data_IF_917700746912
#
_entry.id   IF_917700746912
#
_cell.length_a   1.000
_cell.length_b   1.000
_cell.length_c   1.000
_cell.angle_alpha   90.00
_cell.angle_beta   90.00
_cell.angle_gamma   90.00
#
_symmetry.space_group_name_H-M   'P 1'
#
loop_
_entity.id
_entity.type
_entity.pdbx_description
1 polymer ?
2 water ?
#
# COMPACT_ATOMS: atom_id res chain seq x y z
N UNK A 10 -37.17 1.01 -10.82
CA UNK A 10 -35.89 0.33 -10.61
C UNK A 10 -34.94 0.51 -11.81
N UNK A 11 -33.71 0.95 -11.54
CA UNK A 11 -32.70 1.14 -12.59
C UNK A 11 -31.50 0.22 -12.43
N UNK A 12 -31.64 -1.02 -12.92
CA UNK A 12 -30.72 -2.12 -12.62
C UNK A 12 -29.32 -1.96 -13.23
N UNK A 13 -29.23 -1.40 -14.44
CA UNK A 13 -27.94 -1.08 -14.99
C UNK A 13 -27.16 -0.14 -14.07
N UNK A 14 -27.86 0.85 -13.54
CA UNK A 14 -27.26 1.84 -12.66
C UNK A 14 -26.93 1.29 -11.29
N UNK A 15 -27.79 0.42 -10.76
CA UNK A 15 -27.50 -0.20 -9.47
C UNK A 15 -26.29 -1.13 -9.55
N UNK A 16 -26.18 -1.84 -10.68
CA UNK A 16 -25.05 -2.72 -10.94
C UNK A 16 -23.77 -1.93 -10.88
N UNK A 17 -23.75 -0.79 -11.56
CA UNK A 17 -22.53 0.00 -11.58
C UNK A 17 -22.20 0.43 -10.14
N UNK A 18 -23.23 0.89 -9.43
CA UNK A 18 -23.08 1.34 -8.06
C UNK A 18 -22.51 0.22 -7.16
N UNK A 19 -23.12 -0.95 -7.22
CA UNK A 19 -22.71 -2.10 -6.44
C UNK A 19 -21.27 -2.49 -6.72
N UNK A 20 -20.92 -2.42 -8.02
CA UNK A 20 -19.58 -2.70 -8.47
C UNK A 20 -18.64 -1.77 -7.74
N UNK A 21 -19.10 -0.53 -7.55
CA UNK A 21 -18.26 0.54 -7.03
C UNK A 21 -17.96 0.37 -5.55
N UNK A 22 -18.90 -0.18 -4.78
CA UNK A 22 -18.66 -0.44 -3.35
C UNK A 22 -17.87 -1.70 -3.09
N UNK A 23 -17.56 -2.45 -4.14
CA UNK A 23 -16.92 -3.75 -3.99
C UNK A 23 -15.83 -3.79 -2.91
N UNK A 24 -15.95 -4.81 -2.07
CA UNK A 24 -14.97 -5.17 -1.08
C UNK A 24 -13.59 -5.21 -1.72
N UNK A 25 -12.66 -4.43 -1.19
CA UNK A 25 -11.27 -4.50 -1.64
C UNK A 25 -10.61 -5.66 -0.93
N UNK A 26 -9.92 -6.53 -1.69
CA UNK A 26 -9.22 -7.66 -1.09
C UNK A 26 -8.24 -7.17 -0.06
N UNK A 27 -8.05 -7.91 1.03
CA UNK A 27 -7.16 -7.54 2.15
C UNK A 27 -5.75 -7.10 1.76
N UNK A 28 -5.29 -6.01 2.38
CA UNK A 28 -3.90 -5.58 2.24
C UNK A 28 -2.96 -6.53 2.95
N UNK A 29 -1.64 -6.37 2.72
CA UNK A 29 -0.59 -7.11 3.42
C UNK A 29 -0.66 -6.92 4.94
N UNK A 30 -0.14 -7.87 5.72
CA UNK A 30 -0.21 -7.77 7.16
C UNK A 30 1.00 -7.16 7.86
N UNK A 31 1.02 -7.31 9.17
CA UNK A 31 2.16 -6.91 10.01
C UNK A 31 3.42 -7.69 9.66
N UNK A 32 4.56 -7.04 9.75
CA UNK A 32 5.85 -7.72 9.67
C UNK A 32 6.62 -7.47 10.96
N UNK A 33 7.68 -8.25 11.20
CA UNK A 33 8.58 -7.99 12.32
C UNK A 33 10.05 -7.98 11.86
N UNK A 34 10.85 -7.12 12.48
CA UNK A 34 12.25 -6.96 12.11
C UNK A 34 13.02 -8.20 12.49
N UNK A 35 14.08 -8.52 11.73
CA UNK A 35 14.78 -9.78 11.95
C UNK A 35 15.80 -9.75 13.07
N UNK A 36 16.16 -8.55 13.55
CA UNK A 36 17.10 -8.40 14.66
C UNK A 36 17.16 -6.99 15.25
N UNK A 37 18.10 -6.79 16.17
CA UNK A 37 18.13 -5.58 16.98
C UNK A 37 19.22 -4.58 16.63
N UNK A 38 19.80 -4.68 15.44
CA UNK A 38 20.81 -3.72 15.05
C UNK A 38 20.15 -2.39 14.77
N UNK A 39 20.92 -1.32 14.86
CA UNK A 39 20.39 0.02 14.67
C UNK A 39 19.88 0.20 13.26
N UNK A 40 20.68 -0.32 12.31
CA UNK A 40 20.34 -0.28 10.89
C UNK A 40 19.00 -0.92 10.65
N UNK A 41 18.87 -2.16 11.12
CA UNK A 41 17.64 -2.90 10.98
C UNK A 41 16.44 -2.10 11.47
N UNK A 42 16.52 -1.58 12.70
CA UNK A 42 15.44 -0.76 13.27
C UNK A 42 15.08 0.44 12.39
N UNK A 43 16.09 1.16 11.91
CA UNK A 43 15.90 2.36 11.09
C UNK A 43 15.21 2.07 9.75
N UNK A 44 15.72 1.06 9.05
CA UNK A 44 15.16 0.67 7.77
C UNK A 44 13.76 0.08 7.95
N UNK A 45 13.59 -0.67 9.03
CA UNK A 45 12.33 -1.34 9.29
C UNK A 45 11.22 -0.35 9.59
N UNK A 46 11.50 0.70 10.34
CA UNK A 46 10.43 1.64 10.66
C UNK A 46 10.03 2.41 9.39
N UNK A 47 11.01 2.64 8.53
CA UNK A 47 10.75 3.33 7.28
C UNK A 47 9.83 2.52 6.35
N UNK A 48 10.09 1.21 6.26
CA UNK A 48 9.22 0.36 5.45
C UNK A 48 7.86 0.26 6.11
N UNK A 49 7.84 0.28 7.43
CA UNK A 49 6.58 0.17 8.14
C UNK A 49 5.79 1.42 7.93
N UNK A 50 6.50 2.55 8.01
CA UNK A 50 5.95 3.87 7.72
C UNK A 50 5.38 3.95 6.29
N UNK A 51 6.13 3.45 5.32
CA UNK A 51 5.65 3.45 3.95
C UNK A 51 4.38 2.65 3.85
N UNK A 52 4.38 1.45 4.40
CA UNK A 52 3.21 0.57 4.35
C UNK A 52 2.02 1.21 5.07
N UNK A 53 2.29 1.76 6.25
CA UNK A 53 1.28 2.48 7.01
C UNK A 53 0.59 3.50 6.13
N UNK A 54 1.40 4.29 5.42
CA UNK A 54 0.92 5.36 4.57
C UNK A 54 0.03 4.83 3.42
N UNK A 55 0.36 3.68 2.86
CA UNK A 55 -0.39 3.12 1.75
C UNK A 55 -1.76 2.64 2.19
N UNK A 56 -1.81 1.94 3.32
CA UNK A 56 -3.08 1.45 3.84
C UNK A 56 -4.02 2.62 4.08
N UNK A 57 -3.47 3.72 4.61
CA UNK A 57 -4.27 4.89 4.93
C UNK A 57 -4.80 5.53 3.65
N UNK A 58 -4.03 5.42 2.59
CA UNK A 58 -4.43 5.98 1.32
C UNK A 58 -5.47 5.10 0.64
N UNK A 59 -5.30 3.79 0.72
CA UNK A 59 -6.25 2.88 0.07
C UNK A 59 -7.61 3.00 0.73
N UNK A 60 -7.59 3.30 2.02
CA UNK A 60 -8.83 3.44 2.76
C UNK A 60 -9.52 4.68 2.26
N UNK A 61 -8.72 5.69 1.92
CA UNK A 61 -9.27 6.93 1.42
C UNK A 61 -9.92 6.69 0.07
N UNK A 62 -9.25 5.90 -0.78
CA UNK A 62 -9.78 5.45 -2.05
C UNK A 62 -11.05 4.63 -1.88
N UNK A 63 -11.13 3.86 -0.79
CA UNK A 63 -12.32 3.07 -0.53
C UNK A 63 -13.49 4.00 -0.36
N UNK A 64 -13.25 5.11 0.32
CA UNK A 64 -14.26 6.15 0.46
C UNK A 64 -14.73 6.67 -0.92
N UNK A 65 -13.78 6.95 -1.81
CA UNK A 65 -14.12 7.60 -3.06
C UNK A 65 -14.95 6.68 -3.92
N UNK A 66 -14.52 5.42 -4.00
CA UNK A 66 -15.28 4.41 -4.70
C UNK A 66 -16.68 4.30 -4.15
N UNK A 67 -16.82 4.48 -2.84
CA UNK A 67 -18.12 4.43 -2.18
C UNK A 67 -18.92 5.72 -2.39
N UNK A 68 -18.24 6.86 -2.45
CA UNK A 68 -18.89 8.13 -2.77
C UNK A 68 -19.51 8.08 -4.16
N UNK A 69 -18.81 7.42 -5.08
CA UNK A 69 -19.27 7.27 -6.44
C UNK A 69 -20.53 6.40 -6.50
N UNK A 70 -20.50 5.29 -5.78
CA UNK A 70 -21.66 4.43 -5.70
C UNK A 70 -22.88 5.26 -5.22
N UNK A 71 -22.66 6.07 -4.19
CA UNK A 71 -23.69 6.99 -3.70
C UNK A 71 -24.16 7.97 -4.78
N UNK A 72 -23.21 8.57 -5.50
CA UNK A 72 -23.50 9.43 -6.64
C UNK A 72 -24.47 8.77 -7.60
N UNK A 73 -24.12 7.58 -8.05
CA UNK A 73 -24.96 6.84 -8.99
C UNK A 73 -26.36 6.55 -8.42
N UNK A 74 -26.42 6.19 -7.14
CA UNK A 74 -27.70 5.89 -6.49
C UNK A 74 -28.53 7.12 -6.32
N UNK A 75 -27.84 8.26 -6.20
CA UNK A 75 -28.49 9.54 -6.06
C UNK A 75 -29.11 9.91 -7.40
N UNK A 76 -28.37 9.72 -8.48
CA UNK A 76 -28.92 9.97 -9.79
C UNK A 76 -30.07 9.04 -10.01
N UNK A 77 -29.94 7.82 -9.52
CA UNK A 77 -31.00 6.85 -9.69
C UNK A 77 -32.28 7.33 -8.99
N UNK A 78 -32.13 7.87 -7.79
CA UNK A 78 -33.26 8.41 -7.06
C UNK A 78 -33.88 9.55 -7.82
N UNK A 79 -33.03 10.37 -8.41
CA UNK A 79 -33.46 11.49 -9.25
C UNK A 79 -34.31 11.00 -10.42
N UNK A 80 -33.87 9.95 -11.09
CA UNK A 80 -34.64 9.38 -12.19
C UNK A 80 -36.02 8.89 -11.76
N UNK A 81 -36.12 8.34 -10.56
CA UNK A 81 -37.41 7.84 -10.10
C UNK A 81 -38.32 9.04 -9.78
N UNK A 82 -37.73 10.14 -9.34
CA UNK A 82 -38.49 11.37 -9.14
C UNK A 82 -39.10 11.85 -10.45
N UNK A 83 -38.40 11.58 -11.55
CA UNK A 83 -38.87 12.02 -12.85
C UNK A 83 -40.04 11.21 -13.32
N UNK A 84 -39.96 9.89 -13.13
CA UNK A 84 -41.07 9.02 -13.47
C UNK A 84 -42.30 9.31 -12.58
N UNK A 85 -42.06 9.72 -11.33
CA UNK A 85 -43.17 10.11 -10.44
C UNK A 85 -43.90 11.36 -10.95
N UNK A 86 -43.14 12.29 -11.53
CA UNK A 86 -43.71 13.49 -12.12
C UNK A 86 -44.26 13.21 -13.52
N UNK A 87 -44.38 11.92 -13.84
CA UNK A 87 -45.24 11.45 -14.92
C UNK A 87 -46.51 10.92 -14.26
N UNK A 88 -47.19 11.83 -13.56
CA UNK A 88 -48.53 11.55 -13.09
C UNK A 88 -49.45 11.71 -14.29
N UNK A 89 -49.77 10.58 -14.92
CA UNK A 89 -50.84 10.51 -15.89
C UNK A 89 -52.17 10.36 -15.13
N UNK A 90 -52.07 10.34 -13.80
CA UNK A 90 -53.24 10.35 -12.91
C UNK A 90 -53.84 11.75 -12.83
N UNK A 91 -53.03 12.75 -13.17
CA UNK A 91 -53.51 14.13 -13.29
C UNK A 91 -53.73 14.47 -14.76
N UNK A 92 -54.66 13.75 -15.39
CA UNK A 92 -55.05 13.98 -16.79
C UNK A 92 -56.49 13.50 -17.05
N UNK A 105 -40.74 18.34 -19.62
CA UNK A 105 -40.53 17.41 -18.51
C UNK A 105 -39.25 17.70 -17.70
N UNK A 106 -39.28 18.77 -16.90
CA UNK A 106 -38.12 19.34 -16.19
C UNK A 106 -37.08 18.35 -15.66
N UNK A 107 -35.80 18.72 -15.83
CA UNK A 107 -34.69 17.90 -15.33
C UNK A 107 -34.61 17.98 -13.79
N UNK A 108 -34.02 16.97 -13.18
CA UNK A 108 -33.98 16.87 -11.73
C UNK A 108 -32.54 16.75 -11.22
N UNK A 109 -32.23 17.43 -10.12
CA UNK A 109 -30.88 17.38 -9.54
C UNK A 109 -30.72 16.31 -8.47
N UNK A 110 -29.85 15.31 -8.75
CA UNK A 110 -29.56 14.21 -7.84
C UNK A 110 -29.16 14.71 -6.47
N UNK A 111 -29.86 14.20 -5.45
CA UNK A 111 -29.68 14.61 -4.07
C UNK A 111 -28.38 14.05 -3.53
N UNK A 112 -27.39 14.91 -3.32
CA UNK A 112 -26.12 14.43 -2.79
C UNK A 112 -25.86 14.96 -1.38
N UNK A 113 -26.84 15.68 -0.85
CA UNK A 113 -26.76 16.28 0.48
C UNK A 113 -26.54 15.29 1.63
N UNK A 114 -26.50 14.00 1.30
CA UNK A 114 -26.30 12.97 2.30
C UNK A 114 -25.20 12.01 1.89
N UNK A 115 -24.22 12.51 1.16
CA UNK A 115 -23.11 11.66 0.77
C UNK A 115 -21.84 12.04 1.52
N UNK A 116 -21.24 11.05 2.18
CA UNK A 116 -19.91 11.09 2.82
C UNK A 116 -18.87 11.83 2.00
N UNK A 117 -18.12 12.70 2.64
CA UNK A 117 -17.04 13.42 1.98
C UNK A 117 -15.81 12.54 1.92
N UNK A 118 -14.72 13.07 1.32
CA UNK A 118 -13.44 12.37 1.25
C UNK A 118 -12.85 12.05 2.62
N UNK A 119 -12.42 10.81 2.79
CA UNK A 119 -11.76 10.35 4.02
C UNK A 119 -10.34 10.92 4.13
N UNK A 120 -10.09 11.70 5.18
CA UNK A 120 -8.81 12.38 5.38
C UNK A 120 -7.67 11.37 5.58
N UNK A 121 -6.53 11.63 4.96
CA UNK A 121 -5.40 10.71 5.05
C UNK A 121 -4.47 11.13 6.17
N UNK A 122 -4.39 10.31 7.24
CA UNK A 122 -3.62 10.59 8.46
C UNK A 122 -2.20 11.07 8.17
N UNK A 123 -1.97 12.35 8.47
CA UNK A 123 -0.65 12.94 8.32
C UNK A 123 0.32 12.37 9.36
N UNK A 124 0.88 11.20 9.04
CA UNK A 124 1.85 10.60 9.92
C UNK A 124 3.24 10.76 9.28
N UNK A 125 4.22 11.12 10.11
CA UNK A 125 5.55 11.51 9.63
C UNK A 125 6.48 10.31 9.42
N UNK A 126 7.68 10.60 8.94
CA UNK A 126 8.59 9.58 8.44
C UNK A 126 9.96 9.64 9.12
N UNK A 127 10.40 8.50 9.70
CA UNK A 127 11.72 8.34 10.31
C UNK A 127 12.90 8.69 9.37
N UNK A 128 14.11 8.89 9.91
CA UNK A 128 15.30 8.97 9.07
C UNK A 128 16.61 8.83 9.86
N UNK A 129 17.08 7.59 9.99
CA UNK A 129 18.35 7.25 10.63
C UNK A 129 18.46 7.74 12.08
N UNK A 135 30.06 2.01 16.52
CA UNK A 135 30.88 0.80 16.57
C UNK A 135 30.45 -0.09 17.74
N UNK A 136 30.83 -1.37 17.67
CA UNK A 136 30.53 -2.36 18.71
C UNK A 136 31.29 -3.66 18.38
N UNK A 137 31.68 -4.44 19.40
CA UNK A 137 32.57 -5.56 19.10
C UNK A 137 31.82 -6.73 18.47
N UNK A 138 32.57 -7.50 17.69
CA UNK A 138 32.01 -8.42 16.72
C UNK A 138 31.26 -9.59 17.33
N UNK A 139 31.73 -10.03 18.48
CA UNK A 139 31.07 -11.09 19.22
C UNK A 139 29.65 -10.68 19.56
N UNK A 140 29.48 -9.45 20.04
CA UNK A 140 28.18 -8.90 20.36
C UNK A 140 27.31 -8.77 19.12
N UNK A 141 27.88 -8.19 18.08
CA UNK A 141 27.19 -8.03 16.81
C UNK A 141 26.66 -9.38 16.37
N UNK A 142 27.56 -10.35 16.32
CA UNK A 142 27.19 -11.73 15.99
C UNK A 142 25.99 -12.19 16.81
N UNK A 143 26.06 -12.02 18.12
CA UNK A 143 24.99 -12.45 19.01
C UNK A 143 23.66 -11.85 18.57
N UNK A 144 23.62 -10.52 18.52
CA UNK A 144 22.40 -9.84 18.12
C UNK A 144 21.85 -10.38 16.81
N UNK A 145 22.72 -10.51 15.82
CA UNK A 145 22.34 -10.98 14.50
C UNK A 145 21.72 -12.36 14.60
N UNK A 146 22.41 -13.26 15.29
CA UNK A 146 21.92 -14.64 15.39
C UNK A 146 21.01 -14.87 16.60
N UNK A 147 20.73 -13.81 17.34
CA UNK A 147 19.62 -13.82 18.29
C UNK A 147 18.33 -13.49 17.54
N UNK A 148 18.46 -13.27 16.24
CA UNK A 148 17.31 -13.00 15.41
C UNK A 148 17.08 -14.01 14.31
N UNK A 149 16.11 -13.70 13.46
CA UNK A 149 15.85 -14.48 12.26
C UNK A 149 16.88 -14.15 11.19
N UNK A 150 17.84 -15.05 11.03
CA UNK A 150 18.89 -14.88 10.04
C UNK A 150 18.35 -14.99 8.61
N UNK A 151 17.08 -15.36 8.48
CA UNK A 151 16.49 -15.54 7.18
C UNK A 151 15.48 -14.45 6.85
N UNK A 152 15.10 -13.69 7.88
CA UNK A 152 14.21 -12.54 7.74
C UNK A 152 12.93 -12.89 7.01
N UNK A 153 12.23 -13.90 7.54
CA UNK A 153 11.12 -14.48 6.81
C UNK A 153 9.89 -13.57 6.85
N UNK A 154 9.67 -12.94 8.00
CA UNK A 154 8.57 -12.00 8.15
C UNK A 154 8.67 -10.87 7.12
N UNK A 155 9.87 -10.34 6.96
CA UNK A 155 10.08 -9.25 6.03
C UNK A 155 10.10 -9.75 4.61
N UNK A 156 10.56 -10.98 4.40
CA UNK A 156 10.56 -11.55 3.06
C UNK A 156 9.11 -11.82 2.70
N UNK A 157 8.33 -12.19 3.71
CA UNK A 157 6.91 -12.43 3.49
C UNK A 157 6.16 -11.11 3.21
N UNK A 158 6.48 -10.10 4.01
CA UNK A 158 5.94 -8.75 3.89
C UNK A 158 6.19 -8.24 2.51
N UNK A 159 7.41 -8.50 2.06
CA UNK A 159 7.83 -8.10 0.74
C UNK A 159 7.03 -8.85 -0.31
N UNK A 160 6.96 -10.15 -0.14
CA UNK A 160 6.18 -11.00 -1.02
C UNK A 160 4.74 -10.53 -1.17
N UNK A 161 4.12 -10.18 -0.05
CA UNK A 161 2.74 -9.73 -0.04
C UNK A 161 2.53 -8.42 -0.77
N UNK A 162 3.40 -7.46 -0.52
CA UNK A 162 3.20 -6.16 -1.11
C UNK A 162 3.31 -6.30 -2.61
N UNK A 163 4.27 -7.11 -3.03
CA UNK A 163 4.53 -7.32 -4.44
C UNK A 163 3.29 -7.83 -5.15
N UNK A 164 2.62 -8.79 -4.53
CA UNK A 164 1.49 -9.46 -5.15
C UNK A 164 0.32 -8.52 -5.21
N UNK A 165 0.21 -7.64 -4.21
CA UNK A 165 -0.92 -6.73 -4.10
C UNK A 165 -1.00 -5.77 -5.28
N UNK A 166 0.15 -5.45 -5.87
CA UNK A 166 0.19 -4.66 -7.09
C UNK A 166 -0.89 -5.11 -8.08
N UNK A 167 -0.72 -6.33 -8.57
CA UNK A 167 -1.63 -6.87 -9.54
C UNK A 167 -3.04 -6.86 -9.00
N UNK A 168 -3.17 -7.13 -7.72
CA UNK A 168 -4.47 -7.21 -7.10
C UNK A 168 -5.12 -5.84 -7.16
N UNK A 169 -4.40 -4.83 -6.75
CA UNK A 169 -4.94 -3.50 -6.82
C UNK A 169 -5.29 -3.07 -8.25
N UNK A 170 -4.57 -3.62 -9.23
CA UNK A 170 -4.90 -3.38 -10.64
C UNK A 170 -6.21 -4.03 -11.02
N UNK A 171 -6.37 -5.29 -10.63
CA UNK A 171 -7.61 -5.99 -10.84
C UNK A 171 -8.75 -5.28 -10.13
N UNK A 172 -8.46 -4.76 -8.94
CA UNK A 172 -9.47 -4.03 -8.18
C UNK A 172 -10.04 -2.82 -8.94
N UNK A 173 -9.15 -2.06 -9.57
CA UNK A 173 -9.53 -0.88 -10.30
C UNK A 173 -10.40 -1.18 -11.52
N UNK A 174 -10.41 -2.44 -11.96
CA UNK A 174 -11.26 -2.82 -13.09
C UNK A 174 -12.73 -2.65 -12.74
N UNK A 175 -13.01 -2.53 -11.45
CA UNK A 175 -14.38 -2.35 -10.97
C UNK A 175 -14.98 -1.02 -11.40
N UNK A 176 -14.14 -0.13 -11.94
CA UNK A 176 -14.57 1.24 -12.23
C UNK A 176 -14.40 1.62 -13.68
N UNK A 177 -13.50 0.91 -14.34
CA UNK A 177 -13.12 1.13 -15.73
C UNK A 177 -14.28 1.26 -16.73
N UNK A 178 -15.34 0.49 -16.53
CA UNK A 178 -16.44 0.48 -17.50
C UNK A 178 -17.66 1.15 -16.93
N UNK A 179 -18.24 2.11 -17.66
CA UNK A 179 -19.39 2.93 -17.24
C UNK A 179 -20.69 2.14 -17.23
N UNK A 180 -21.67 2.59 -16.46
CA UNK A 180 -22.96 1.92 -16.41
C UNK A 180 -23.47 1.74 -17.81
N UNK A 181 -24.15 0.61 -18.05
CA UNK A 181 -24.63 0.30 -19.40
C UNK A 181 -25.98 0.93 -19.64
N UNK A 182 -26.15 1.53 -20.83
CA UNK A 182 -27.40 2.17 -21.18
C UNK A 182 -27.70 3.42 -20.35
N UNK A 183 -26.68 4.24 -20.19
CA UNK A 183 -26.85 5.47 -19.48
C UNK A 183 -26.04 6.55 -20.16
N UNK A 184 -26.73 7.57 -20.62
CA UNK A 184 -26.07 8.67 -21.28
C UNK A 184 -26.60 9.96 -20.71
N UNK A 185 -25.89 11.06 -20.94
CA UNK A 185 -26.29 12.34 -20.37
C UNK A 185 -25.12 12.96 -19.64
N UNK A 186 -25.23 14.22 -19.27
CA UNK A 186 -24.14 14.88 -18.57
C UNK A 186 -23.74 14.18 -17.25
N UNK A 187 -24.73 13.83 -16.43
CA UNK A 187 -24.46 13.10 -15.18
C UNK A 187 -23.69 11.82 -15.45
N UNK A 188 -24.15 11.05 -16.43
CA UNK A 188 -23.51 9.79 -16.78
C UNK A 188 -22.05 9.94 -17.25
N UNK A 189 -21.75 11.02 -17.97
CA UNK A 189 -20.37 11.30 -18.37
C UNK A 189 -19.55 11.85 -17.20
N UNK A 190 -20.25 12.41 -16.21
CA UNK A 190 -19.58 12.99 -15.06
C UNK A 190 -19.13 11.84 -14.20
N UNK A 191 -19.98 10.83 -14.09
CA UNK A 191 -19.65 9.64 -13.35
C UNK A 191 -18.57 8.85 -14.06
N UNK A 192 -18.74 8.70 -15.36
CA UNK A 192 -17.77 8.02 -16.19
C UNK A 192 -16.37 8.57 -15.98
N UNK A 193 -16.20 9.88 -16.13
CA UNK A 193 -14.86 10.42 -16.05
C UNK A 193 -14.32 10.17 -14.64
N UNK A 194 -15.15 10.39 -13.62
CA UNK A 194 -14.74 10.13 -12.23
C UNK A 194 -14.38 8.67 -12.01
N UNK A 195 -15.21 7.76 -12.51
CA UNK A 195 -14.90 6.32 -12.51
C UNK A 195 -13.57 5.97 -13.17
N UNK A 196 -13.30 6.52 -14.35
CA UNK A 196 -12.02 6.31 -15.01
C UNK A 196 -10.84 6.81 -14.20
N UNK A 197 -11.00 7.95 -13.56
CA UNK A 197 -9.89 8.50 -12.78
C UNK A 197 -9.57 7.62 -11.56
N UNK A 198 -10.61 7.09 -10.93
CA UNK A 198 -10.42 6.17 -9.82
C UNK A 198 -9.76 4.90 -10.33
N UNK A 199 -10.26 4.39 -11.45
CA UNK A 199 -9.68 3.21 -12.07
C UNK A 199 -8.19 3.37 -12.37
N UNK A 200 -7.80 4.49 -12.94
CA UNK A 200 -6.38 4.74 -13.16
C UNK A 200 -5.65 4.83 -11.83
N UNK A 201 -6.23 5.54 -10.87
CA UNK A 201 -5.57 5.72 -9.59
C UNK A 201 -5.32 4.40 -8.83
N UNK A 202 -6.23 3.45 -8.90
CA UNK A 202 -5.98 2.17 -8.22
C UNK A 202 -4.81 1.44 -8.88
N UNK A 203 -4.67 1.64 -10.18
CA UNK A 203 -3.53 1.12 -10.92
C UNK A 203 -2.24 1.76 -10.44
N UNK A 204 -2.27 3.07 -10.24
CA UNK A 204 -1.08 3.77 -9.82
C UNK A 204 -0.74 3.36 -8.40
N UNK A 205 -1.78 3.08 -7.62
CA UNK A 205 -1.58 2.61 -6.27
C UNK A 205 -0.98 1.26 -6.30
N UNK A 206 -1.24 0.53 -7.38
CA UNK A 206 -0.67 -0.81 -7.55
C UNK A 206 0.82 -0.72 -7.80
N UNK A 207 1.22 0.31 -8.55
CA UNK A 207 2.62 0.54 -8.81
C UNK A 207 3.39 0.95 -7.54
N UNK A 208 2.69 1.57 -6.60
CA UNK A 208 3.29 1.97 -5.34
C UNK A 208 3.56 0.72 -4.48
N UNK A 209 2.68 -0.28 -4.59
CA UNK A 209 2.92 -1.59 -3.99
C UNK A 209 4.20 -2.20 -4.54
N UNK A 210 4.34 -2.20 -5.85
CA UNK A 210 5.54 -2.72 -6.47
C UNK A 210 6.75 -1.93 -6.03
N UNK A 211 6.55 -0.64 -5.77
CA UNK A 211 7.61 0.25 -5.28
C UNK A 211 8.09 -0.11 -3.87
N UNK A 212 7.13 -0.25 -2.95
CA UNK A 212 7.42 -0.71 -1.61
C UNK A 212 8.15 -2.04 -1.65
N UNK A 213 7.64 -2.98 -2.42
CA UNK A 213 8.22 -4.33 -2.46
C UNK A 213 9.64 -4.30 -2.97
N UNK A 214 9.94 -3.43 -3.92
CA UNK A 214 11.31 -3.38 -4.37
C UNK A 214 12.20 -2.74 -3.31
N UNK A 215 11.63 -1.86 -2.49
CA UNK A 215 12.40 -1.28 -1.40
C UNK A 215 12.62 -2.31 -0.27
N UNK A 216 11.62 -3.14 -0.03
CA UNK A 216 11.77 -4.25 0.90
C UNK A 216 12.82 -5.23 0.36
N UNK A 217 12.74 -5.57 -0.92
CA UNK A 217 13.73 -6.47 -1.52
C UNK A 217 15.15 -5.95 -1.41
N UNK A 218 15.32 -4.65 -1.61
CA UNK A 218 16.62 -4.02 -1.44
C UNK A 218 17.16 -4.36 -0.05
N UNK A 219 16.24 -4.41 0.90
CA UNK A 219 16.58 -4.63 2.29
C UNK A 219 16.89 -6.09 2.61
N UNK A 220 15.95 -6.99 2.38
CA UNK A 220 16.14 -8.37 2.80
C UNK A 220 17.35 -8.95 2.06
N UNK A 221 17.65 -8.42 0.89
CA UNK A 221 18.84 -8.86 0.16
C UNK A 221 20.12 -8.39 0.81
N UNK A 222 20.06 -7.19 1.40
CA UNK A 222 21.24 -6.59 1.99
C UNK A 222 21.51 -7.25 3.34
N UNK A 223 20.41 -7.44 4.08
CA UNK A 223 20.43 -8.20 5.31
C UNK A 223 20.98 -9.61 5.11
N UNK A 224 20.49 -10.29 4.08
CA UNK A 224 21.04 -11.58 3.66
C UNK A 224 22.54 -11.52 3.44
N UNK A 225 23.03 -10.43 2.86
CA UNK A 225 24.47 -10.32 2.65
C UNK A 225 25.22 -10.14 3.97
N UNK A 226 24.62 -9.42 4.92
CA UNK A 226 25.24 -9.25 6.23
C UNK A 226 25.40 -10.58 6.97
N UNK A 227 24.33 -11.35 7.00
CA UNK A 227 24.36 -12.66 7.62
C UNK A 227 25.44 -13.47 6.97
N UNK A 228 25.52 -13.36 5.65
CA UNK A 228 26.50 -14.12 4.89
C UNK A 228 27.94 -13.69 5.14
N UNK A 229 28.15 -12.46 5.57
CA UNK A 229 29.50 -11.92 5.65
C UNK A 229 29.94 -11.55 7.06
N UNK A 230 28.99 -11.32 7.95
CA UNK A 230 29.38 -11.06 9.31
C UNK A 230 29.82 -12.37 9.93
N UNK A 231 30.80 -12.31 10.84
CA UNK A 231 31.19 -13.49 11.60
C UNK A 231 29.99 -14.18 12.23
N UNK A 232 29.96 -15.51 12.15
CA UNK A 232 28.87 -16.31 12.72
C UNK A 232 29.15 -16.70 14.15
N UNK A 233 28.15 -17.30 14.79
CA UNK A 233 28.28 -17.81 16.15
C UNK A 233 29.31 -18.93 16.25
N UNK A 234 29.66 -19.55 15.13
CA UNK A 234 30.74 -20.52 15.11
C UNK A 234 32.07 -19.79 15.14
N UNK A 235 32.13 -18.66 14.44
CA UNK A 235 33.33 -17.84 14.45
C UNK A 235 33.65 -17.42 15.88
N UNK A 236 32.61 -17.25 16.67
CA UNK A 236 32.73 -16.81 18.05
C UNK A 236 33.29 -17.91 18.94
N UNK A 237 32.64 -19.07 18.95
CA UNK A 237 33.12 -20.17 19.76
C UNK A 237 34.52 -20.58 19.33
N UNK A 238 34.75 -20.66 18.02
CA UNK A 238 36.06 -21.06 17.50
C UNK A 238 37.17 -20.16 18.04
N UNK A 239 36.87 -18.87 18.19
CA UNK A 239 37.82 -17.95 18.78
C UNK A 239 37.88 -18.01 20.34
N UNK A 240 36.76 -18.27 21.00
CA UNK A 240 36.74 -18.27 22.47
C UNK A 240 37.28 -19.57 23.04
N UNK A 241 37.26 -20.62 22.22
CA UNK A 241 37.64 -21.94 22.68
C UNK A 241 39.01 -22.34 22.12
N UNK A 242 39.63 -21.42 21.39
CA UNK A 242 40.98 -21.65 20.86
C UNK A 242 42.01 -21.39 21.95
N UNK A 243 42.98 -22.30 22.05
CA UNK A 243 44.10 -22.06 22.94
C UNK A 243 45.17 -21.33 22.14
N UNK A 244 45.29 -20.04 22.38
CA UNK A 244 46.20 -19.20 21.62
C UNK A 244 47.60 -19.28 22.18
N UNK A 245 48.57 -19.46 21.30
CA UNK A 245 49.97 -19.55 21.70
C UNK A 245 50.35 -18.32 22.52
N UNK A 246 49.98 -17.15 22.02
CA UNK A 246 50.39 -15.91 22.63
C UNK A 246 49.27 -14.88 22.59
N UNK A 247 49.57 -13.69 23.04
CA UNK A 247 48.61 -12.61 22.92
C UNK A 247 48.67 -12.05 21.50
N UNK A 248 49.84 -12.10 20.86
CA UNK A 248 49.98 -11.66 19.49
C UNK A 248 49.11 -12.45 18.51
N UNK A 249 49.11 -13.77 18.66
CA UNK A 249 48.29 -14.62 17.82
C UNK A 249 46.82 -14.38 18.10
N UNK A 250 46.46 -14.33 19.38
CA UNK A 250 45.07 -14.08 19.77
C UNK A 250 44.62 -12.70 19.32
N UNK A 251 45.47 -11.70 19.54
CA UNK A 251 45.12 -10.36 19.16
C UNK A 251 44.91 -10.25 17.65
N UNK A 252 45.87 -10.72 16.88
CA UNK A 252 45.79 -10.56 15.44
C UNK A 252 44.61 -11.30 14.85
N UNK A 253 44.20 -12.36 15.52
CA UNK A 253 43.06 -13.13 15.07
C UNK A 253 41.75 -12.42 15.42
N UNK A 254 41.77 -11.60 16.47
CA UNK A 254 40.58 -10.83 16.83
C UNK A 254 40.43 -9.71 15.80
N UNK A 255 41.51 -8.95 15.62
CA UNK A 255 41.57 -7.84 14.68
C UNK A 255 40.88 -8.13 13.34
N UNK A 256 40.97 -9.38 12.89
CA UNK A 256 40.46 -9.76 11.59
C UNK A 256 38.97 -9.95 11.63
N UNK A 257 38.47 -10.38 12.78
CA UNK A 257 37.05 -10.55 12.94
C UNK A 257 36.38 -9.24 13.32
N UNK A 258 37.12 -8.32 13.90
CA UNK A 258 36.53 -7.02 14.14
C UNK A 258 36.48 -6.25 12.82
N UNK A 259 37.45 -6.48 11.94
CA UNK A 259 37.41 -5.83 10.64
C UNK A 259 36.27 -6.43 9.86
N UNK A 260 36.19 -7.75 9.87
CA UNK A 260 35.13 -8.43 9.16
C UNK A 260 33.75 -8.01 9.68
N UNK A 261 33.63 -7.79 10.99
CA UNK A 261 32.37 -7.33 11.56
C UNK A 261 32.02 -5.96 11.00
N UNK A 262 32.94 -5.02 11.21
CA UNK A 262 32.73 -3.62 10.82
C UNK A 262 32.50 -3.41 9.30
N UNK A 263 33.20 -4.17 8.47
CA UNK A 263 33.09 -4.08 7.01
C UNK A 263 31.73 -4.55 6.48
N UNK A 264 31.18 -5.57 7.13
CA UNK A 264 29.91 -6.13 6.71
C UNK A 264 28.77 -5.27 7.21
N UNK A 265 28.99 -4.63 8.36
CA UNK A 265 27.98 -3.80 8.98
C UNK A 265 27.84 -2.45 8.28
N UNK A 266 28.94 -1.98 7.67
CA UNK A 266 28.90 -0.72 6.94
C UNK A 266 28.31 -0.95 5.57
N UNK A 267 28.57 -2.13 4.99
CA UNK A 267 27.92 -2.55 3.76
C UNK A 267 26.42 -2.55 4.00
N UNK A 268 26.02 -3.25 5.05
CA UNK A 268 24.63 -3.33 5.46
C UNK A 268 23.99 -1.95 5.62
N UNK A 269 24.72 -1.02 6.24
CA UNK A 269 24.20 0.33 6.45
C UNK A 269 23.99 1.07 5.13
N UNK A 270 24.99 1.02 4.25
CA UNK A 270 24.93 1.65 2.94
C UNK A 270 24.02 0.91 1.98
N UNK A 271 24.19 -0.40 1.93
CA UNK A 271 23.46 -1.22 0.99
C UNK A 271 21.99 -1.36 1.29
N UNK A 272 21.55 -0.84 2.42
CA UNK A 272 20.15 -1.01 2.80
C UNK A 272 19.39 0.29 2.83
N UNK A 273 20.09 1.42 2.69
CA UNK A 273 19.38 2.70 2.72
C UNK A 273 18.31 2.69 1.62
N UNK A 274 17.13 3.21 1.95
CA UNK A 274 15.96 3.12 1.08
C UNK A 274 15.12 4.39 1.00
N UNK A 275 14.08 4.31 0.18
CA UNK A 275 13.26 5.45 -0.24
C UNK A 275 11.88 5.52 0.41
N UNK A 276 11.35 6.73 0.51
CA UNK A 276 10.06 6.94 1.13
C UNK A 276 8.97 6.83 0.07
N UNK A 277 7.98 5.98 0.32
CA UNK A 277 6.87 5.81 -0.60
C UNK A 277 5.81 6.87 -0.33
N UNK A 278 5.48 7.65 -1.36
CA UNK A 278 4.52 8.75 -1.21
C UNK A 278 3.43 8.71 -2.26
N UNK A 279 2.39 7.91 -2.00
CA UNK A 279 1.22 7.77 -2.88
C UNK A 279 0.35 9.02 -2.85
N UNK A 280 -0.20 9.36 -4.01
CA UNK A 280 -1.06 10.53 -4.13
C UNK A 280 -2.48 10.25 -3.71
N UNK A 281 -3.16 11.29 -3.26
CA UNK A 281 -4.55 11.20 -2.83
C UNK A 281 -5.43 10.72 -3.98
N UNK A 282 -6.48 9.92 -3.67
CA UNK A 282 -7.39 9.48 -4.73
C UNK A 282 -8.24 10.63 -5.21
N UNK A 283 -8.65 10.58 -6.48
CA UNK A 283 -9.54 11.61 -7.04
C UNK A 283 -10.92 11.54 -6.42
N UNK A 284 -11.64 12.66 -6.38
CA UNK A 284 -13.00 12.69 -5.83
C UNK A 284 -13.97 13.13 -6.90
N UNK A 285 -15.27 12.89 -6.69
CA UNK A 285 -16.21 12.98 -7.79
C UNK A 285 -16.97 14.29 -7.82
N UNK A 286 -17.32 14.83 -6.67
CA UNK A 286 -18.00 16.12 -6.66
C UNK A 286 -19.38 16.13 -7.27
N UNK A 287 -19.90 17.34 -7.51
CA UNK A 287 -21.32 17.53 -7.80
C UNK A 287 -21.79 17.02 -9.13
N UNK A 288 -22.94 16.34 -9.15
CA UNK A 288 -23.56 15.91 -10.41
C UNK A 288 -24.52 16.93 -10.97
N UNK A 289 -24.64 16.97 -12.31
CA UNK A 289 -25.62 17.88 -12.91
C UNK A 289 -27.02 17.31 -12.78
N UNK A 290 -27.98 17.96 -13.41
CA UNK A 290 -29.34 17.46 -13.44
C UNK A 290 -29.45 16.33 -14.48
N UNK A 291 -30.40 15.42 -14.25
CA UNK A 291 -30.64 14.29 -15.13
C UNK A 291 -31.94 14.45 -15.91
N UNK A 292 -32.04 13.79 -17.05
CA UNK A 292 -33.23 13.92 -17.90
C UNK A 292 -33.90 12.61 -18.24
N UNK A 293 -35.16 12.68 -18.61
CA UNK A 293 -35.81 11.54 -19.22
C UNK A 293 -35.08 11.21 -20.53
N UNK A 294 -34.87 9.93 -20.80
CA UNK A 294 -34.23 9.51 -22.03
C UNK A 294 -32.73 9.40 -21.85
N UNK A 295 -32.31 9.51 -20.59
CA UNK A 295 -30.93 9.32 -20.16
C UNK A 295 -30.59 7.86 -20.13
N UNK A 296 -31.60 7.06 -19.79
CA UNK A 296 -31.41 5.65 -19.56
C UNK A 296 -32.18 4.83 -20.58
N UNK A 297 -31.56 3.74 -21.03
CA UNK A 297 -32.15 2.85 -22.05
C UNK A 297 -33.47 2.21 -21.60
N UNK A 298 -34.35 1.98 -22.57
CA UNK A 298 -35.66 1.37 -22.32
C UNK A 298 -35.59 -0.17 -22.36
#
# INVERSE_FOLDING_TARGET
GSMSEELQYELPGLERKAHECESTRPEGPGDATKPDELATTASVYSKLMASAAKLKATFAAGDREGERIAAAIRAAAGAYQKIEEQKAAELSRQMNGSDAPPPAAEAVVPDMSGIPGPLAIPSMEYPSAAAAADEMDWEAAARIIHSGDTQALSMKYFRDQWRDYQSTLEGHGRHFANPAEGWAGAAAETCAEAQRRLSTWWADMGAECGRLAQEATTFVDAHDKLVANHPTLENVREFEETEWASEWDRQNAWAMLQEQSEDALEAYANGSQIQEIRPGKPPSIGGLPAVNDGDVQA
#
